data_IF_960311934702
#
_entry.id   IF_960311934702
#
_cell.length_a   1.000
_cell.length_b   1.000
_cell.length_c   1.000
_cell.angle_alpha   90.00
_cell.angle_beta   90.00
_cell.angle_gamma   90.00
#
_symmetry.space_group_name_H-M   'P 1'
#
loop_
_entity.id
_entity.type
_entity.pdbx_description
1 polymer ?
#
# COMPACT_ATOMS: atom_id res chain seq x y z
N UNK A 1 36.72 24.68 -3.03
CA UNK A 1 36.12 24.37 -3.49
C UNK A 1 35.43 23.28 -3.02
N UNK A 2 33.48 23.27 -2.74
CA UNK A 2 32.68 21.90 -2.84
C UNK A 2 31.79 22.22 -2.51
N UNK A 3 31.03 23.74 -1.82
CA UNK A 3 29.53 23.74 -1.34
C UNK A 3 28.91 24.19 -2.74
N UNK A 4 29.73 24.73 -3.83
CA UNK A 4 28.33 24.75 -5.13
C UNK A 4 28.57 22.94 -5.69
N UNK A 5 29.41 22.48 -5.90
CA UNK A 5 29.25 20.86 -6.41
C UNK A 5 28.25 20.00 -5.45
N UNK A 6 28.53 20.50 -4.17
CA UNK A 6 27.49 19.59 -2.90
C UNK A 6 25.94 20.21 -3.40
N UNK A 7 26.13 21.14 -3.49
CA UNK A 7 24.54 22.30 -3.90
C UNK A 7 23.79 21.40 -5.15
N UNK A 8 24.91 21.54 -6.15
CA UNK A 8 24.36 20.55 -7.47
C UNK A 8 24.04 19.56 -7.46
N UNK A 9 25.05 18.37 -6.52
CA UNK A 9 24.27 17.04 -6.07
C UNK A 9 23.58 16.60 -5.79
N UNK A 10 22.92 17.60 -4.58
CA UNK A 10 21.57 17.63 -4.07
C UNK A 10 20.70 17.97 -4.90
N UNK A 11 20.77 18.57 -5.62
CA UNK A 11 20.02 19.01 -6.46
C UNK A 11 19.06 18.22 -7.33
N UNK A 12 20.14 17.44 -8.00
CA UNK A 12 20.44 16.57 -9.23
C UNK A 12 19.88 14.96 -8.21
N UNK A 13 19.71 15.16 -7.45
CA UNK A 13 19.03 13.60 -6.40
C UNK A 13 17.50 14.33 -6.42
N UNK A 14 17.06 15.09 -6.02
CA UNK A 14 15.63 15.38 -5.67
C UNK A 14 15.60 15.26 -6.74
N UNK A 15 15.90 16.32 -8.06
CA UNK A 15 15.37 15.73 -9.65
C UNK A 15 15.29 14.42 -9.77
N UNK A 16 15.98 13.52 -9.87
CA UNK A 16 15.77 11.79 -9.96
C UNK A 16 14.76 11.45 -9.29
N UNK A 17 14.51 11.41 -7.81
CA UNK A 17 14.09 11.10 -6.87
C UNK A 17 12.51 11.88 -6.91
N UNK A 18 12.36 13.01 -7.54
CA UNK A 18 11.08 13.66 -8.70
C UNK A 18 10.49 12.82 -9.82
N UNK A 19 11.35 12.15 -10.31
CA UNK A 19 10.96 11.51 -11.78
C UNK A 19 10.24 10.35 -10.75
N UNK A 20 11.13 9.57 -10.07
CA UNK A 20 10.95 7.64 -9.64
C UNK A 20 9.00 8.59 -8.68
N UNK A 21 9.17 9.08 -8.15
CA UNK A 21 7.73 9.88 -7.71
C UNK A 21 6.46 9.74 -8.73
N UNK A 22 7.05 10.01 -9.66
CA UNK A 22 6.06 10.34 -10.92
C UNK A 22 6.07 9.35 -11.38
N UNK A 23 6.81 8.94 -11.82
CA UNK A 23 6.71 6.91 -11.87
C UNK A 23 5.72 6.05 -11.42
N UNK A 24 6.16 6.16 -10.08
CA UNK A 24 5.43 5.23 -8.98
C UNK A 24 3.74 5.53 -9.07
N UNK A 25 3.44 6.89 -8.80
CA UNK A 25 2.44 7.47 -9.11
C UNK A 25 1.52 7.51 -10.39
N UNK A 26 2.16 6.75 -11.51
CA UNK A 26 1.83 6.55 -12.58
C UNK A 26 1.31 5.25 -12.65
N UNK A 27 2.21 4.21 -11.90
CA UNK A 27 1.78 2.95 -11.56
C UNK A 27 0.64 2.61 -10.99
N UNK A 28 0.79 3.13 -9.55
CA UNK A 28 0.15 2.76 -8.34
C UNK A 28 -1.32 3.74 -9.41
N UNK A 29 -1.59 4.76 -9.93
CA UNK A 29 -2.79 5.15 -10.67
C UNK A 29 -3.85 4.07 -11.46
N UNK A 30 -2.45 3.18 -12.33
CA UNK A 30 -3.32 2.29 -13.08
C UNK A 30 -3.62 0.91 -11.95
N UNK A 31 -2.92 0.88 -11.19
CA UNK A 31 -3.46 -0.32 -10.16
C UNK A 31 -4.92 0.07 -9.69
N UNK A 32 -4.73 1.27 -9.17
CA UNK A 32 -6.10 1.78 -8.84
C UNK A 32 -7.65 1.35 -9.73
N UNK A 33 -7.39 1.78 -10.89
CA UNK A 33 -8.34 1.47 -12.63
C UNK A 33 -8.17 0.38 -12.69
N UNK A 34 -7.55 -0.94 -11.91
CA UNK A 34 -7.40 -1.86 -12.79
C UNK A 34 -7.84 -2.69 -11.61
N UNK A 35 -8.37 -2.19 -9.79
CA UNK A 35 -8.87 -2.93 -9.16
C UNK A 35 -10.31 -2.24 -9.08
N UNK A 36 -10.55 -0.58 -9.99
CA UNK A 36 -12.01 -0.65 -9.85
C UNK A 36 -12.69 -1.43 -10.64
N UNK A 37 -11.57 -1.72 -12.09
CA UNK A 37 -12.27 -2.67 -13.25
C UNK A 37 -12.61 -3.96 -13.11
N UNK A 38 -12.04 -4.45 -11.47
CA UNK A 38 -12.52 -5.81 -11.07
C UNK A 38 -13.69 -5.93 -10.49
N UNK A 39 -13.52 -4.71 -9.58
CA UNK A 39 -15.03 -4.62 -8.70
C UNK A 39 -15.95 -4.30 -9.64
N UNK A 40 -16.14 -3.59 -11.00
CA UNK A 40 -17.27 -3.78 -11.66
C UNK A 40 -17.23 -4.99 -12.34
N UNK A 41 -16.36 -5.70 -12.53
CA UNK A 41 -16.79 -7.19 -12.67
C UNK A 41 -16.92 -7.98 -12.02
N UNK A 42 -16.55 -8.28 -10.56
CA UNK A 42 -17.02 -8.67 -9.45
C UNK A 42 -18.82 -8.38 -8.98
N UNK A 43 -19.08 -7.20 -9.77
CA UNK A 43 -20.46 -6.78 -9.84
C UNK A 43 -21.19 -7.21 -10.53
N UNK A 44 -21.21 -7.21 -12.06
CA UNK A 44 -21.77 -7.58 -13.10
C UNK A 44 -22.00 -8.83 -13.44
N UNK A 45 -21.01 -10.02 -12.98
CA UNK A 45 -20.71 -11.04 -13.97
C UNK A 45 -21.15 -11.74 -12.49
N UNK A 46 -21.87 -13.19 -12.95
CA UNK A 46 -22.10 -13.74 -11.59
C UNK A 46 -21.14 -15.07 -11.55
N UNK A 47 -21.04 -15.35 -9.99
CA UNK A 47 -20.42 -15.93 -9.29
C UNK A 47 -19.77 -17.58 -10.35
N UNK A 48 -20.89 -18.02 -10.83
CA UNK A 48 -20.72 -19.65 -11.49
C UNK A 48 -20.04 -18.94 -13.00
N UNK A 49 -19.95 -18.16 -14.08
CA UNK A 49 -19.08 -17.84 -14.88
C UNK A 49 -17.93 -17.32 -14.51
N UNK A 50 -17.80 -16.65 -13.50
CA UNK A 50 -16.15 -16.65 -12.66
C UNK A 50 -15.35 -17.93 -12.11
N UNK A 51 -16.21 -19.34 -11.48
CA UNK A 51 -15.96 -19.94 -12.25
C UNK A 51 -15.70 -21.13 -12.51
N UNK A 52 -16.61 -20.89 -13.38
CA UNK A 52 -15.97 -21.90 -14.85
C UNK A 52 -14.80 -21.24 -15.50
N UNK A 53 -15.25 -20.05 -15.85
CA UNK A 53 -13.50 -19.73 -16.42
C UNK A 53 -12.11 -19.86 -15.61
N UNK A 54 -12.08 -19.90 -14.13
CA UNK A 54 -11.12 -20.31 -13.43
C UNK A 54 -11.12 -21.84 -13.48
N UNK A 55 -11.98 -22.70 -13.20
CA UNK A 55 -12.03 -24.02 -13.83
C UNK A 55 -11.73 -24.81 -15.03
N UNK A 56 -11.96 -23.81 -16.29
CA UNK A 56 -11.41 -23.87 -17.86
C UNK A 56 -9.96 -23.27 -17.98
N UNK A 57 -9.60 -22.56 -16.57
CA UNK A 57 -7.94 -22.00 -17.12
C UNK A 57 -6.79 -22.87 -16.92
N UNK A 58 -5.78 -23.08 -17.30
CA UNK A 58 -5.05 -24.53 -16.97
C UNK A 58 -4.00 -23.33 -16.54
N UNK A 59 -3.85 -22.87 -15.27
CA UNK A 59 -3.00 -21.78 -14.28
C UNK A 59 -2.48 -22.53 -13.33
N UNK A 60 -1.56 -22.95 -13.64
CA UNK A 60 -0.49 -23.21 -11.90
C UNK A 60 -0.27 -21.43 -11.45
N UNK A 61 -0.48 -21.63 -10.07
CA UNK A 61 -0.35 -20.60 -9.58
C UNK A 61 0.80 -20.56 -8.65
N UNK A 62 1.68 -19.93 -8.04
CA UNK A 62 2.61 -20.25 -6.75
C UNK A 62 2.66 -19.02 -6.05
N UNK A 63 2.33 -19.12 -4.67
CA UNK A 63 2.21 -18.02 -3.80
C UNK A 63 2.49 -17.93 -2.28
N UNK A 64 3.71 -16.97 -2.13
CA UNK A 64 4.65 -17.27 -0.98
C UNK A 64 3.91 -16.51 0.02
N UNK A 65 4.00 -17.20 0.83
CA UNK A 65 3.10 -15.94 2.36
C UNK A 65 3.94 -16.34 3.70
N UNK A 66 4.56 -16.05 3.95
CA UNK A 66 5.29 -15.84 5.62
C UNK A 66 5.79 -17.47 5.81
N UNK A 67 7.01 -17.79 4.68
CA UNK A 67 7.59 -19.36 4.80
C UNK A 67 6.50 -20.23 3.60
N UNK A 68 5.56 -20.17 3.79
CA UNK A 68 4.43 -21.39 3.34
C UNK A 68 4.50 -21.09 1.65
N UNK A 69 4.74 -22.19 0.69
CA UNK A 69 4.32 -21.46 -0.41
C UNK A 69 3.05 -22.58 -0.85
N UNK A 70 2.00 -21.86 -1.53
CA UNK A 70 0.76 -22.27 -1.65
C UNK A 70 0.95 -22.74 -3.40
N UNK A 71 0.80 -23.51 -3.65
CA UNK A 71 0.87 -24.39 -4.98
C UNK A 71 -1.09 -24.65 -5.68
N UNK A 72 -1.69 -23.40 -6.43
CA UNK A 72 -2.69 -23.50 -6.49
C UNK A 72 -2.52 -24.30 -8.28
N UNK A 73 -2.46 -25.96 -8.17
CA UNK A 73 -2.62 -26.53 -9.56
C UNK A 73 -3.81 -26.79 -9.52
N UNK A 74 -4.35 -27.88 -10.88
CA UNK A 74 -5.44 -28.51 -11.09
C UNK A 74 -6.49 -28.93 -10.51
N UNK A 75 -5.40 -30.07 -9.38
CA UNK A 75 -6.39 -30.78 -8.57
C UNK A 75 -6.91 -29.67 -7.50
N UNK A 76 -6.29 -28.80 -6.65
CA UNK A 76 -7.04 -27.82 -5.85
C UNK A 76 -7.83 -26.87 -6.47
N UNK A 77 -7.57 -26.34 -7.71
CA UNK A 77 -8.13 -25.63 -8.37
C UNK A 77 -9.73 -26.06 -8.89
N UNK A 78 -9.72 -27.33 -8.83
CA UNK A 78 -10.85 -28.38 -8.81
C UNK A 78 -12.18 -27.97 -7.60
N UNK A 79 -11.49 -27.33 -6.71
CA UNK A 79 -12.50 -27.23 -5.57
C UNK A 79 -12.62 -25.50 -5.37
N UNK A 80 -12.36 -25.17 -6.83
CA UNK A 80 -12.63 -23.58 -6.35
C UNK A 80 -14.35 -23.12 -6.20
N UNK A 81 -14.07 -22.10 -4.98
CA UNK A 81 -15.45 -21.89 -5.11
C UNK A 81 -15.50 -20.20 -5.25
N UNK A 82 -16.18 -19.73 -5.80
CA UNK A 82 -16.38 -18.31 -5.92
C UNK A 82 -17.17 -18.11 -5.05
N UNK A 83 -16.66 -17.00 -3.79
CA UNK A 83 -17.67 -15.94 -3.17
C UNK A 83 -17.49 -14.53 -3.58
N UNK A 84 -18.85 -14.32 -3.75
CA UNK A 84 -19.12 -12.94 -5.01
C UNK A 84 -18.65 -11.56 -3.41
N UNK A 85 -19.17 -12.00 -1.86
CA UNK A 85 -19.31 -10.76 -1.36
C UNK A 85 -18.04 -10.65 -0.74
N UNK A 86 -17.37 -11.96 -0.22
CA UNK A 86 -15.68 -11.83 0.16
C UNK A 86 -14.95 -11.21 -1.10
N UNK A 87 -15.62 -11.33 -2.40
CA UNK A 87 -14.52 -10.79 -3.02
C UNK A 87 -14.70 -9.04 -3.61
N UNK A 88 -15.48 -9.24 -2.88
CA UNK A 88 -15.64 -7.22 -3.31
C UNK A 88 -15.51 -6.83 -2.06
N UNK A 89 -15.66 -7.13 -0.73
CA UNK A 89 -15.19 -6.81 0.31
C UNK A 89 -12.97 -7.25 0.32
N UNK A 90 -12.52 -7.72 -0.44
CA UNK A 90 -11.46 -7.99 -0.70
C UNK A 90 -11.12 -6.79 -1.58
N UNK A 91 -11.41 -6.11 -2.67
CA UNK A 91 -11.80 -5.04 -3.51
C UNK A 91 -11.38 -4.02 -3.05
N UNK A 92 -12.28 -3.78 -2.01
CA UNK A 92 -12.92 -2.46 -1.54
C UNK A 92 -11.43 -2.09 -0.21
N UNK A 93 -11.33 -3.39 0.55
CA UNK A 93 -9.71 -3.27 1.18
C UNK A 93 -8.71 -3.03 0.48
N UNK A 94 -8.60 -3.13 -0.52
CA UNK A 94 -7.10 -3.12 -1.22
C UNK A 94 -7.38 -2.00 -1.99
N UNK A 95 -8.53 -1.34 -2.39
CA UNK A 95 -8.68 0.43 -2.99
C UNK A 95 -8.47 1.00 -1.81
N UNK A 96 -8.86 1.11 -1.07
CA UNK A 96 -8.63 1.58 0.31
C UNK A 96 -7.20 1.88 1.07
N UNK A 97 -6.39 0.69 0.86
CA UNK A 97 -4.93 0.61 1.21
C UNK A 97 -4.72 0.93 -0.30
N UNK A 98 -4.50 1.20 -1.35
CA UNK A 98 -3.68 1.59 -2.65
C UNK A 98 -3.97 3.02 -2.33
N UNK A 99 -5.33 3.84 -2.28
CA UNK A 99 -5.69 5.35 -1.80
C UNK A 99 -4.80 5.72 -0.73
N UNK A 100 -4.59 4.98 0.50
CA UNK A 100 -3.66 5.25 1.31
C UNK A 100 -2.19 5.99 0.67
N UNK A 101 -1.63 4.42 -0.20
CA UNK A 101 -0.39 4.11 -0.32
C UNK A 101 -0.14 6.01 -1.42
N UNK A 102 -1.42 5.66 -2.31
CA UNK A 102 -1.26 7.21 -3.28
C UNK A 102 -1.10 8.55 -2.63
N UNK A 103 -1.89 8.49 -1.63
CA UNK A 103 -2.01 10.18 -0.58
C UNK A 103 -0.13 10.28 -0.02
N UNK A 104 0.65 9.38 0.11
CA UNK A 104 1.54 9.40 0.77
C UNK A 104 2.55 9.69 -0.55
N UNK A 105 2.62 9.00 -1.70
CA UNK A 105 3.17 9.30 -2.90
C UNK A 105 3.23 10.48 -3.61
N UNK A 106 1.61 10.99 -3.56
CA UNK A 106 1.60 12.72 -3.89
C UNK A 106 1.66 13.49 -3.08
N UNK A 107 1.62 13.50 -1.85
CA UNK A 107 2.30 14.23 -0.76
C UNK A 107 3.76 14.57 -0.54
N UNK A 108 4.97 13.34 -0.78
CA UNK A 108 6.14 13.18 -0.63
C UNK A 108 6.58 14.47 -2.37
N UNK A 109 5.70 13.60 -3.24
CA UNK A 109 6.40 14.52 -4.69
C UNK A 109 6.14 16.01 -4.65
N UNK A 110 4.50 16.43 -4.17
CA UNK A 110 4.53 17.87 -3.86
C UNK A 110 5.39 18.44 -2.75
N UNK A 111 6.12 17.40 -1.69
CA UNK A 111 7.54 18.24 -1.22
C UNK A 111 8.60 18.24 -2.04
N UNK A 112 9.39 16.78 -2.68
CA UNK A 112 10.15 16.94 -3.32
C UNK A 112 10.16 18.32 -3.93
N UNK A 113 9.08 18.43 -5.00
CA UNK A 113 9.24 19.34 -6.06
C UNK A 113 8.82 20.96 -5.44
N UNK A 114 8.76 21.39 -4.28
CA UNK A 114 8.96 22.49 -3.39
C UNK A 114 10.00 22.61 -3.07
N UNK A 115 11.00 21.62 -2.73
CA UNK A 115 12.37 21.27 -2.32
C UNK A 115 13.69 21.90 -3.55
N UNK A 116 12.80 21.38 -4.81
CA UNK A 116 13.55 21.74 -6.05
C UNK A 116 13.17 23.76 -6.24
N UNK A 117 12.01 23.97 -6.38
CA UNK A 117 11.56 25.07 -6.78
C UNK A 117 12.58 26.11 -5.32
N UNK A 118 13.15 25.95 -4.49
CA UNK A 118 13.67 26.55 -2.90
C UNK A 118 12.78 26.96 -2.18
N UNK A 119 11.47 26.02 -2.02
CA UNK A 119 10.33 26.29 -1.21
C UNK A 119 11.01 25.76 -0.11
N UNK A 120 11.82 25.58 1.11
CA UNK A 120 12.03 24.17 1.79
C UNK A 120 11.31 24.40 3.21
N UNK A 121 11.33 25.35 3.92
CA UNK A 121 10.73 25.14 5.53
C UNK A 121 9.52 26.39 5.19
N UNK A 122 8.68 25.57 4.25
CA UNK A 122 7.34 26.48 4.50
C UNK A 122 6.53 26.03 5.48
N UNK A 123 5.02 26.21 5.97
CA UNK A 123 4.01 25.66 6.52
C UNK A 123 3.41 24.65 5.68
N UNK A 124 3.15 24.56 4.77
CA UNK A 124 2.93 24.05 3.51
C UNK A 124 3.29 22.68 3.19
N UNK A 125 4.89 22.85 3.78
CA UNK A 125 5.54 21.49 3.46
C UNK A 125 5.72 20.73 5.07
N UNK A 126 5.95 21.55 5.73
CA UNK A 126 5.14 21.02 6.91
C UNK A 126 4.29 19.88 7.03
N UNK A 127 2.80 20.92 6.93
CA UNK A 127 1.89 20.14 6.35
C UNK A 127 1.85 18.98 6.02
N UNK A 128 2.24 18.50 4.76
CA UNK A 128 2.50 17.56 4.02
C UNK A 128 3.52 17.04 4.53
N UNK A 129 4.42 17.12 5.58
CA UNK A 129 4.96 16.19 5.75
C UNK A 129 4.66 15.39 7.23
N UNK A 130 3.79 16.15 8.04
CA UNK A 130 3.01 15.47 9.19
C UNK A 130 1.50 14.75 8.61
N UNK A 131 1.27 15.11 7.31
CA UNK A 131 0.24 14.18 6.57
C UNK A 131 0.53 12.85 6.49
N UNK A 132 1.59 13.05 5.59
CA UNK A 132 2.42 11.51 5.01
C UNK A 132 2.29 10.60 6.80
N UNK A 133 3.28 11.53 7.68
CA UNK A 133 2.91 10.62 8.68
C UNK A 133 1.82 10.24 9.45
N UNK A 134 0.68 10.71 9.44
CA UNK A 134 -0.98 10.29 9.68
C UNK A 134 -1.45 9.08 8.58
N UNK A 135 -0.71 9.13 7.78
CA UNK A 135 -0.98 8.35 6.92
C UNK A 135 -0.01 6.96 6.86
N UNK A 136 1.02 7.02 7.19
CA UNK A 136 1.91 5.63 7.64
C UNK A 136 1.45 4.95 9.22
N UNK A 137 0.49 6.22 10.08
CA UNK A 137 -0.26 5.76 11.41
C UNK A 137 -0.99 4.44 11.21
N UNK A 138 -2.28 5.26 10.29
CA UNK A 138 -3.33 4.54 9.17
C UNK A 138 -2.90 2.98 8.69
N UNK A 139 -1.75 3.43 7.82
CA UNK A 139 -1.05 2.35 7.01
C UNK A 139 -0.75 0.77 7.69
N UNK A 140 0.00 0.96 9.07
CA UNK A 140 0.24 0.41 10.09
C UNK A 140 -0.63 -0.57 10.92
N UNK A 141 -2.02 0.00 10.93
CA UNK A 141 -3.08 -1.42 11.29
C UNK A 141 -3.77 -1.62 10.04
N UNK A 142 -3.65 -0.86 8.87
CA UNK A 142 -4.43 -1.55 7.44
C UNK A 142 -3.76 -2.75 7.08
N UNK A 143 -2.42 -2.63 7.14
CA UNK A 143 -1.15 -3.48 6.16
C UNK A 143 -1.39 -4.72 6.53
N UNK A 144 -1.58 -5.12 7.99
CA UNK A 144 -1.77 -6.39 8.51
C UNK A 144 -3.28 -6.93 8.39
N UNK A 145 -4.44 -5.97 8.35
CA UNK A 145 -5.97 -6.59 8.08
C UNK A 145 -6.14 -7.14 6.59
N UNK A 146 -5.56 -6.21 5.46
CA UNK A 146 -5.46 -6.43 4.23
C UNK A 146 -4.90 -7.34 4.02
N UNK A 147 -3.31 -7.97 4.24
CA UNK A 147 -2.75 -9.37 4.40
C UNK A 147 -3.73 -10.11 4.62
N UNK A 148 -4.27 -10.54 5.71
CA UNK A 148 -4.70 -11.31 6.47
C UNK A 148 -6.41 -11.68 5.84
N UNK A 149 -6.69 -10.58 5.77
CA UNK A 149 -8.15 -10.78 4.27
C UNK A 149 -7.66 -11.36 3.22
N UNK A 150 -6.85 -10.80 2.88
CA UNK A 150 -6.18 -11.76 0.94
C UNK A 150 -5.99 -13.21 1.56
N UNK A 151 -4.84 -13.55 2.69
CA UNK A 151 -5.25 -15.02 2.53
C UNK A 151 -6.12 -15.43 3.25
N UNK A 152 -7.21 -15.23 3.79
CA UNK A 152 -8.45 -16.15 3.91
C UNK A 152 -9.67 -15.87 2.93
N UNK A 153 -9.11 -14.57 2.19
CA UNK A 153 -10.33 -15.09 1.07
C UNK A 153 -9.97 -15.94 0.33
N UNK A 154 -8.56 -15.96 -0.15
CA UNK A 154 -7.80 -17.17 -1.28
C UNK A 154 -7.94 -18.72 -0.42
N UNK A 155 -7.98 -18.61 0.65
CA UNK A 155 -7.84 -20.14 1.51
C UNK A 155 -9.34 -20.25 0.96
N UNK A 156 -10.15 -19.29 1.76
CA UNK A 156 -11.20 -20.03 1.41
C UNK A 156 -12.33 -20.18 0.03
N UNK A 157 -11.28 -19.69 -0.46
CA UNK A 157 -12.12 -20.11 -2.23
C UNK A 157 -11.53 -21.21 -2.87
N UNK A 158 -10.42 -21.37 -2.36
CA UNK A 158 -9.29 -22.68 -2.97
C UNK A 158 -9.24 -24.09 -2.12
N UNK A 159 -9.36 -23.80 -0.98
CA UNK A 159 -9.70 -24.83 0.22
C UNK A 159 -11.18 -24.38 0.74
N UNK A 160 -12.29 -25.84 0.66
CA UNK A 160 -13.03 -25.54 1.70
C UNK A 160 -12.64 -25.60 2.93
N UNK A 161 -13.23 -25.19 3.53
CA UNK A 161 -13.22 -24.78 5.00
C UNK A 161 -13.11 -26.42 5.64
N UNK A 162 -13.58 -27.47 4.95
CA UNK A 162 -13.31 -28.69 5.45
C UNK A 162 -12.00 -29.80 5.04
N UNK A 163 -11.11 -29.08 4.31
CA UNK A 163 -10.04 -29.86 3.78
C UNK A 163 -8.79 -29.58 4.65
N UNK A 164 -8.90 -28.10 4.83
CA UNK A 164 -7.92 -27.67 5.76
C UNK A 164 -7.68 -28.30 7.39
N UNK A 165 -9.32 -28.66 7.94
CA UNK A 165 -9.05 -29.50 8.85
C UNK A 165 -8.75 -30.81 8.71
N UNK A 166 -9.22 -31.32 8.09
CA UNK A 166 -8.62 -32.97 7.35
C UNK A 166 -7.16 -33.57 7.78
N UNK A 167 -6.30 -32.22 7.40
CA UNK A 167 -4.96 -32.18 7.23
C UNK A 167 -4.80 -32.57 8.80
N UNK A 168 -4.44 -34.00 9.02
CA UNK A 168 -3.87 -34.09 10.92
C UNK A 168 -2.92 -33.55 11.34
N UNK A 169 -2.13 -32.51 10.92
CA UNK A 169 -0.88 -31.92 11.50
C UNK A 169 -1.04 -30.67 11.57
N UNK A 170 -2.67 -29.81 11.19
CA UNK A 170 -2.97 -28.23 11.24
C UNK A 170 -4.45 -28.44 12.43
N UNK A 171 -3.55 -28.24 13.18
CA UNK A 171 -5.10 -27.91 14.79
C UNK A 171 -5.99 -27.07 14.29
N UNK A 172 -5.61 -25.58 13.84
CA UNK A 172 -6.23 -24.84 13.69
C UNK A 172 -5.38 -23.76 12.32
N UNK A 173 -5.99 -22.99 11.51
CA UNK A 173 -5.71 -21.62 10.95
C UNK A 173 -6.95 -20.24 11.85
N UNK A 174 -5.66 -19.46 12.19
CA UNK A 174 -6.04 -18.51 13.04
C UNK A 174 -5.75 -17.04 12.25
N UNK A 175 -6.40 -16.17 12.20
CA UNK A 175 -6.02 -15.35 11.41
C UNK A 175 -6.47 -13.63 12.40
N UNK A 176 -5.55 -13.23 12.21
CA UNK A 176 -4.95 -12.18 13.07
C UNK A 176 -5.40 -10.94 12.23
N UNK A 177 -6.71 -10.41 12.47
CA UNK A 177 -7.14 -8.85 11.28
C UNK A 177 -6.86 -7.72 11.85
N UNK A 178 -6.58 -7.74 13.47
CA UNK A 178 -6.27 -6.37 13.96
C UNK A 178 -4.55 -6.49 14.36
N UNK A 179 -4.29 -6.75 13.54
CA UNK A 179 -2.24 -6.71 13.65
C UNK A 179 -1.90 -5.50 14.30
N UNK A 180 -0.40 -4.46 14.43
CA UNK A 180 0.41 -3.79 14.61
C UNK A 180 1.04 -3.88 13.44
N UNK A 181 1.62 -3.30 12.45
CA UNK A 181 3.13 -3.44 11.93
C UNK A 181 3.51 -2.35 12.53
N UNK A 182 4.59 -2.45 13.95
CA UNK A 182 5.00 -1.48 14.42
C UNK A 182 6.10 -1.11 13.65
N UNK A 183 6.81 -1.73 12.86
CA UNK A 183 7.93 -0.83 11.79
C UNK A 183 7.14 0.34 10.84
N UNK A 184 6.26 -0.10 10.42
CA UNK A 184 5.53 0.81 9.67
C UNK A 184 4.96 2.20 10.56
N UNK A 185 4.74 1.74 12.58
CA UNK A 185 4.20 2.74 13.01
C UNK A 185 5.00 3.67 13.88
N UNK A 186 6.55 3.35 14.29
CA UNK A 186 7.74 3.80 14.33
C UNK A 186 8.06 4.72 13.17
N UNK A 187 7.90 4.22 12.38
CA UNK A 187 8.15 5.00 10.78
C UNK A 187 7.44 6.54 11.07
N UNK A 188 5.93 6.00 11.32
CA UNK A 188 4.98 7.35 11.26
C UNK A 188 5.11 8.18 12.46
N UNK A 189 5.72 7.38 13.47
CA UNK A 189 6.20 8.65 14.38
C UNK A 189 6.62 9.62 14.07
N UNK A 190 8.26 8.78 13.38
CA UNK A 190 9.50 9.46 13.32
C UNK A 190 9.18 10.45 12.33
N UNK A 191 8.61 9.96 11.11
CA UNK A 191 7.89 11.34 10.21
C UNK A 191 6.98 12.52 10.13
N UNK A 192 6.16 11.98 11.15
CA UNK A 192 5.48 13.03 11.84
C UNK A 192 6.40 14.12 12.77
N UNK A 193 7.12 13.59 13.37
CA UNK A 193 7.99 14.25 14.29
C UNK A 193 8.67 15.15 13.27
N UNK A 194 9.52 15.11 12.61
CA UNK A 194 10.19 15.74 11.28
C UNK A 194 9.28 16.76 10.76
N UNK A 195 7.90 16.35 10.66
CA UNK A 195 6.79 17.57 10.32
C UNK A 195 6.78 18.82 11.58
N UNK A 196 6.84 18.23 12.68
CA UNK A 196 6.73 19.60 13.30
C UNK A 196 7.84 20.07 13.39
N UNK A 197 9.04 19.49 14.14
CA UNK A 197 10.34 20.59 13.47
C UNK A 197 10.19 20.97 12.64
N UNK A 198 10.04 21.14 11.24
CA UNK A 198 9.94 21.58 9.82
C UNK A 198 9.11 22.73 9.94
N UNK A 199 7.86 22.43 10.75
CA UNK A 199 6.84 23.48 10.94
C UNK A 199 7.58 24.91 12.21
N UNK A 200 8.58 24.75 13.28
CA UNK A 200 9.20 25.16 13.97
C UNK A 200 10.30 25.91 12.79
N UNK A 201 11.24 25.17 12.05
CA UNK A 201 11.71 25.83 10.99
C UNK A 201 11.24 26.80 10.14
N UNK A 202 10.39 26.90 9.64
CA UNK A 202 9.13 28.09 8.78
C UNK A 202 8.54 29.07 10.05
N UNK A 203 8.34 29.14 11.31
CA UNK A 203 8.77 30.12 11.54
C UNK A 203 9.59 30.72 12.11
N UNK A 204 11.20 30.40 12.63
CA UNK A 204 12.17 30.75 12.39
C UNK A 204 12.79 31.31 11.50
N UNK A 205 12.05 30.73 10.05
CA UNK A 205 12.72 31.50 8.86
C UNK A 205 12.12 32.77 8.92
N UNK A 206 10.48 32.63 8.68
CA UNK A 206 9.94 33.78 9.17
C UNK A 206 10.34 35.18 9.81
N UNK A 207 10.77 35.00 11.23
CA UNK A 207 11.44 35.82 12.13
C UNK A 207 12.80 36.35 11.31
N UNK A 208 13.56 35.34 10.84
CA UNK A 208 14.87 36.05 10.52
C UNK A 208 14.19 36.95 8.82
N UNK A 209 13.04 36.63 7.93
CA UNK A 209 13.01 37.17 7.02
C UNK A 209 12.62 38.74 7.33
N UNK A 210 11.75 38.79 8.31
CA UNK A 210 11.01 40.08 8.70
C UNK A 210 12.11 40.91 9.77
N UNK A 211 13.41 40.10 9.87
CA UNK A 211 14.07 41.62 10.60
C UNK A 211 15.52 41.69 10.25
N UNK A 212 15.55 41.31 8.59
CA UNK A 212 16.53 41.33 7.41
C UNK A 212 16.23 42.57 6.62
#
# INVERSE_FOLDING_TARGET
MDQSLAIRNIKMSLRILNVLLIATIVIISSCILLLFGLLVIALTVSGEKISKLVLDSNIDISFKFNGITVFLNKDIMSNFVYDKSETIVLIVFLTIFTVVIMSILVLLWKFVKSVIDGDVFTIKNSKRIELVGYSLLILSFLSNTVQAYLVSTVLHMFLNNNELENIEWIQSVSFRFLDINWSILLCGFIVWTIGRIFRYGSFLQEEYDATA
#
